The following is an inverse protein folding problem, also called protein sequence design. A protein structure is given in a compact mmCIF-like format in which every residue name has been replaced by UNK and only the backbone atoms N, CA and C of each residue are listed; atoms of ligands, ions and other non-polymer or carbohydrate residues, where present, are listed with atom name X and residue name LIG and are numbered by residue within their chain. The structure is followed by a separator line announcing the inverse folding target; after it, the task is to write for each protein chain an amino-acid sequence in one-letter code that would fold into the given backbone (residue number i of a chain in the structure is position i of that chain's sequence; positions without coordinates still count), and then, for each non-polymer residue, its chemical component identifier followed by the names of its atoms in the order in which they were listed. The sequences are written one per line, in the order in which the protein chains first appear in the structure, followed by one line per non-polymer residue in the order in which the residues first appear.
data_IF_579447412207
#
_entry.id   IF_579447412207
#
_cell.length_a   1.000
_cell.length_b   1.000
_cell.length_c   1.000
_cell.angle_alpha   90.00
_cell.angle_beta   90.00
_cell.angle_gamma   90.00
#
_symmetry.space_group_name_H-M   'P 1'
#
loop_
_entity.id
_entity.type
_entity.pdbx_description
1 polymer ?
#
# COMPACT_ATOMS: atom_id res chain seq x y z
N UNK A 1 -16.25 -14.04 -21.79
CA UNK A 1 -17.18 -13.57 -20.21
C UNK A 1 -15.86 -14.05 -19.44
N UNK A 2 -14.33 -13.22 -19.17
CA UNK A 2 -13.59 -13.45 -18.22
C UNK A 2 -14.15 -12.79 -16.77
N UNK A 3 -14.32 -13.79 -15.97
CA UNK A 3 -14.39 -13.41 -14.66
C UNK A 3 -13.31 -12.41 -13.88
N UNK A 4 -13.80 -11.47 -13.89
CA UNK A 4 -12.59 -10.28 -13.52
C UNK A 4 -12.33 -10.41 -11.75
N UNK A 5 -11.74 -11.44 -11.82
CA UNK A 5 -11.10 -11.83 -10.02
C UNK A 5 -9.71 -10.60 -10.38
N UNK A 6 -10.03 -9.46 -9.68
CA UNK A 6 -8.74 -8.35 -9.43
C UNK A 6 -7.95 -9.07 -8.18
N UNK A 7 -8.58 -9.90 -7.81
CA UNK A 7 -7.47 -10.24 -6.79
C UNK A 7 -5.96 -10.47 -6.76
N UNK A 8 -6.00 -10.87 -8.29
CA UNK A 8 -4.35 -10.63 -8.40
C UNK A 8 -3.85 -10.01 -8.91
N UNK A 9 -4.29 -9.11 -9.43
CA UNK A 9 -3.91 -7.81 -9.69
C UNK A 9 -3.90 -6.64 -8.26
N UNK A 10 -4.62 -7.04 -7.25
CA UNK A 10 -4.26 -6.45 -5.90
C UNK A 10 -3.06 -7.06 -4.98
N UNK A 11 -3.29 -8.54 -4.78
CA UNK A 11 -2.03 -8.88 -4.53
C UNK A 11 -0.62 -8.62 -5.25
N UNK A 12 -0.72 -8.35 -6.28
CA UNK A 12 0.62 -7.89 -7.08
C UNK A 12 0.86 -6.59 -6.46
N UNK A 13 0.23 -5.76 -6.77
CA UNK A 13 0.37 -4.57 -6.49
C UNK A 13 0.64 -4.33 -4.73
N UNK A 14 -0.09 -4.79 -3.97
CA UNK A 14 0.24 -5.12 -2.28
C UNK A 14 1.68 -5.63 -2.38
N UNK A 15 2.18 -6.64 -2.84
CA UNK A 15 3.42 -6.75 -3.52
C UNK A 15 4.55 -5.89 -3.41
N UNK A 16 4.29 -4.92 -4.42
CA UNK A 16 4.94 -4.03 -5.12
C UNK A 16 5.10 -3.02 -3.68
N UNK A 17 4.13 -1.99 -3.21
CA UNK A 17 3.95 -1.30 -2.31
C UNK A 17 4.91 -2.21 -1.11
N UNK A 18 5.03 -3.42 -0.39
CA UNK A 18 5.52 -3.74 0.51
C UNK A 18 7.16 -3.83 -0.01
N UNK A 19 7.57 -3.93 -1.08
CA UNK A 19 8.77 -3.75 -1.82
C UNK A 19 9.24 -2.35 -1.53
N UNK A 20 8.72 -1.50 -2.22
CA UNK A 20 8.66 0.37 -1.94
C UNK A 20 9.46 0.21 -0.25
N UNK A 21 8.41 0.29 0.45
CA UNK A 21 8.65 0.10 1.92
C UNK A 21 9.91 -0.51 2.67
N UNK A 22 10.05 -1.75 1.92
CA UNK A 22 11.49 -2.15 2.48
C UNK A 22 12.60 -1.49 1.55
N UNK A 23 12.41 -1.24 0.51
CA UNK A 23 13.79 -0.16 -0.27
C UNK A 23 13.89 1.24 0.40
N UNK A 24 12.50 1.54 1.19
CA UNK A 24 12.65 3.04 1.91
C UNK A 24 13.18 2.67 2.91
N UNK A 25 13.62 1.48 3.67
CA UNK A 25 13.67 1.27 5.20
C UNK A 25 14.56 2.60 5.62
N UNK A 26 15.68 3.16 5.29
CA UNK A 26 16.60 3.73 5.55
C UNK A 26 15.70 5.60 5.76
N UNK A 27 14.64 5.72 5.25
CA UNK A 27 13.82 6.79 5.66
C UNK A 27 13.05 6.91 6.59
N UNK A 28 12.83 5.54 6.93
CA UNK A 28 11.64 5.22 8.06
C UNK A 28 12.36 5.21 9.13
N UNK A 29 13.72 4.30 9.63
CA UNK A 29 14.43 4.86 10.18
C UNK A 29 15.12 6.10 11.00
N UNK A 30 15.26 7.05 9.92
CA UNK A 30 15.88 8.47 10.48
C UNK A 30 14.58 8.97 11.24
N UNK A 31 15.55 9.25 12.17
CA UNK A 31 14.84 10.51 13.19
C UNK A 31 14.95 11.49 13.05
N UNK A 32 15.56 12.31 12.00
CA UNK A 32 15.28 13.84 11.53
C UNK A 32 14.45 13.86 10.81
N UNK A 33 14.12 13.01 9.95
CA UNK A 33 12.27 13.01 8.87
C UNK A 33 11.90 13.19 10.39
N UNK A 34 10.38 14.29 10.26
CA UNK A 34 8.96 14.29 10.75
C UNK A 34 7.91 12.99 10.39
N UNK A 35 7.21 12.80 11.39
CA UNK A 35 6.48 11.79 11.20
C UNK A 35 5.75 12.20 10.08
N UNK A 36 5.18 13.37 10.03
CA UNK A 36 4.31 14.30 9.12
C UNK A 36 4.62 14.10 7.92
N UNK A 37 5.75 14.19 7.11
CA UNK A 37 6.56 13.77 5.87
C UNK A 37 6.78 12.41 5.48
N UNK A 38 7.11 11.39 6.63
CA UNK A 38 6.92 10.29 6.94
C UNK A 38 5.51 9.26 6.38
N UNK A 39 4.64 10.14 7.13
CA UNK A 39 3.03 9.54 6.45
C UNK A 39 2.84 10.22 4.74
N UNK A 40 3.25 11.17 4.72
CA UNK A 40 2.92 11.76 3.39
C UNK A 40 3.93 11.30 2.25
N UNK A 41 4.81 10.74 2.40
CA UNK A 41 5.82 9.61 1.51
C UNK A 41 5.04 8.94 1.16
N UNK A 42 4.51 7.74 2.86
CA UNK A 42 4.02 6.62 2.46
C UNK A 42 2.39 6.60 1.91
N UNK A 43 1.49 7.60 2.17
CA UNK A 43 0.28 7.91 1.85
C UNK A 43 1.06 8.05 -0.07
N UNK A 44 1.56 8.83 -1.06
CA UNK A 44 1.95 9.12 -1.88
C UNK A 44 2.68 7.86 -2.72
N UNK A 45 3.33 6.90 -2.15
CA UNK A 45 3.51 6.07 -2.47
C UNK A 45 3.03 5.01 -2.87
N UNK A 46 2.50 4.91 -1.47
CA UNK A 46 1.79 3.22 -1.16
C UNK A 46 0.20 3.43 -1.33
N UNK A 47 -0.31 4.50 -1.24
CA UNK A 47 -1.65 4.40 -1.54
C UNK A 47 -2.01 4.56 -2.97
N UNK A 48 -1.07 5.13 -3.89
CA UNK A 48 -1.15 5.28 -5.66
C UNK A 48 -0.70 4.15 -6.02
N UNK A 49 0.32 3.15 -5.37
CA UNK A 49 0.05 1.88 -6.00
C UNK A 49 -0.69 1.20 -5.68
N UNK A 50 -1.19 0.73 -4.64
CA UNK A 50 -2.63 -0.11 -4.38
C UNK A 50 -3.27 0.49 -4.98
N UNK A 51 -3.99 1.72 -5.04
CA UNK A 51 -5.39 2.30 -5.76
C UNK A 51 -5.22 2.83 -7.49
N UNK A 52 -3.97 2.86 -8.00
CA UNK A 52 -4.12 2.68 -9.41
C UNK A 52 -4.27 1.88 -10.02
N UNK A 53 -5.57 1.86 -11.15
CA UNK A 53 -6.37 1.00 -11.99
C UNK A 53 -7.55 0.32 -11.28
N UNK A 54 -7.54 0.73 -9.72
CA UNK A 54 -8.80 0.33 -9.31
C UNK A 54 -9.97 0.92 -9.41
N UNK A 55 -9.96 2.45 -10.37
CA UNK A 55 -11.24 2.32 -11.20
C UNK A 55 -12.20 1.58 -11.69
N UNK A 56 -11.58 0.67 -12.08
CA UNK A 56 -12.42 -0.84 -12.73
C UNK A 56 -12.55 -1.81 -11.98
N UNK A 57 -11.78 -1.66 -10.63
CA UNK A 57 -12.31 -3.37 -9.62
C UNK A 57 -13.58 -2.80 -8.84
N UNK A 58 -14.24 -4.10 -9.33
CA UNK A 58 -15.19 -4.64 -8.15
C UNK A 58 -14.60 -4.92 -7.15
N UNK A 59 -14.22 -3.44 -5.96
CA UNK A 59 -13.80 -4.13 -4.49
C UNK A 59 -14.67 -4.70 -3.68
N UNK A 60 -14.51 -6.25 -3.55
CA UNK A 60 -15.21 -6.91 -2.71
C UNK A 60 -14.78 -6.77 -1.24
N UNK A 61 -15.51 -7.12 -0.26
CA UNK A 61 -15.34 -6.72 1.09
C UNK A 61 -13.85 -7.48 1.30
N UNK A 62 -13.88 -8.34 1.06
CA UNK A 62 -12.55 -9.17 1.30
C UNK A 62 -11.15 -8.84 0.49
N UNK A 63 -11.13 -7.98 -0.09
CA UNK A 63 -10.06 -6.98 -0.66
C UNK A 63 -10.24 -6.02 -0.35
N UNK A 64 -11.10 -4.88 -0.13
CA UNK A 64 -10.58 -4.23 1.23
C UNK A 64 -10.24 -4.57 2.35
N UNK A 65 -10.49 -5.22 3.31
CA UNK A 65 -10.17 -5.78 4.19
C UNK A 65 -8.46 -5.90 4.50
N UNK A 66 -8.16 -7.13 3.01
CA UNK A 66 -7.13 -6.45 3.05
C UNK A 66 -5.87 -5.58 2.60
N UNK A 67 -6.80 -4.32 1.83
CA UNK A 67 -5.87 -2.91 1.59
C UNK A 67 -5.72 -2.58 3.16
N UNK A 68 -6.76 -2.33 3.70
CA UNK A 68 -6.71 -1.87 5.12
C UNK A 68 -5.91 -2.43 6.15
N UNK A 69 -5.78 -4.12 6.03
CA UNK A 69 -4.14 -5.06 6.71
C UNK A 69 -3.23 -4.41 6.10
N UNK A 70 -3.20 -4.20 5.11
CA UNK A 70 -1.64 -3.87 4.70
C UNK A 70 -1.11 -2.59 5.12
N UNK A 71 -2.39 -1.30 5.09
CA UNK A 71 -2.19 0.19 5.43
C UNK A 71 -1.49 -0.28 6.89
N UNK A 72 -1.99 -1.02 7.50
CA UNK A 72 -1.98 -0.77 9.20
C UNK A 72 -0.40 -1.54 9.52
N UNK A 73 -0.07 -2.53 8.50
CA UNK A 73 0.96 -2.87 8.62
C UNK A 73 2.28 -2.11 8.11
N UNK A 74 2.21 -0.93 7.09
CA UNK A 74 2.71 0.22 6.86
C UNK A 74 3.07 1.24 8.00
N UNK A 75 2.07 1.59 8.78
CA UNK A 75 1.82 2.56 10.26
C UNK A 75 2.85 2.11 10.94
N UNK A 76 2.53 0.80 11.09
CA UNK A 76 3.58 -0.12 12.66
C UNK A 76 4.69 -0.20 12.04
N UNK A 77 5.62 0.41 10.69
CA UNK A 77 6.86 0.43 10.02
C UNK A 77 7.67 2.04 10.17
N UNK A 78 6.05 2.97 10.79
CA UNK A 78 6.65 4.32 10.45
C UNK A 78 6.81 4.69 12.16
N UNK A 79 6.27 4.26 12.82
CA UNK A 79 6.35 4.34 14.71
C UNK A 79 7.41 3.83 14.98
#
# INVERSE_FOLDING_TARGET
MDSGDNTNDINARIGMAKKRMQDLVNIWKDKTITLQLKIKIMKTLVWTVMTYGAEGWTIKKKQEKKINSTEMWFYRRLL
#
